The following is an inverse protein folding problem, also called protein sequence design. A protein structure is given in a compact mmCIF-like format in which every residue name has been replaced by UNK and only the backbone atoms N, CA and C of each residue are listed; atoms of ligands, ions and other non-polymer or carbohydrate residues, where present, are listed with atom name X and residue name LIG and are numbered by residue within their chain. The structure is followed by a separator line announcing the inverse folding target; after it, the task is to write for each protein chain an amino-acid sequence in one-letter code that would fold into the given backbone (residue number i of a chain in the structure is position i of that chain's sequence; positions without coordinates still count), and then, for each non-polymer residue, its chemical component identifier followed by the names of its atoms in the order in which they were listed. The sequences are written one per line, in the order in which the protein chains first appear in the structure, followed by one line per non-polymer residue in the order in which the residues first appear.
data_IF_085440981961
#
_entry.id   IF_085440981961
#
_cell.length_a   1.000
_cell.length_b   1.000
_cell.length_c   1.000
_cell.angle_alpha   90.00
_cell.angle_beta   90.00
_cell.angle_gamma   90.00
#
_symmetry.space_group_name_H-M   'P 1'
#
loop_
_entity.id
_entity.type
_entity.pdbx_description
1 polymer ?
#
# COMPACT_ATOMS: atom_id res chain seq x y z
N UNK A 1 0.64 -18.31 7.66
CA UNK A 1 -0.35 -17.01 7.51
C UNK A 1 -0.77 -16.92 5.85
N UNK A 2 -1.91 -16.83 5.44
CA UNK A 2 -2.31 -16.10 3.97
C UNK A 2 -2.56 -15.00 3.89
N UNK A 3 -2.12 -13.83 3.55
CA UNK A 3 -2.15 -12.57 3.64
C UNK A 3 -3.44 -12.58 2.37
N UNK A 4 -4.39 -12.41 2.49
CA UNK A 4 -5.20 -11.96 1.22
C UNK A 4 -4.98 -10.84 0.52
N UNK A 5 -3.80 -11.13 -0.73
CA UNK A 5 -2.87 -9.74 -1.00
C UNK A 5 -4.33 -9.38 -2.45
N UNK A 6 -5.60 -9.77 -2.62
CA UNK A 6 -6.41 -9.10 -3.39
C UNK A 6 -7.06 -8.23 -2.76
N UNK A 7 -7.62 -8.30 -1.50
CA UNK A 7 -7.89 -7.60 -0.59
C UNK A 7 -7.65 -6.26 -0.56
N UNK A 8 -5.89 -6.65 -0.42
CA UNK A 8 -4.78 -5.77 0.17
C UNK A 8 -4.58 -4.70 -1.29
N UNK A 9 -5.03 -5.33 -2.40
CA UNK A 9 -4.57 -4.61 -3.53
C UNK A 9 -6.29 -3.93 -4.12
N UNK A 10 -7.22 -4.27 -3.65
CA UNK A 10 -8.68 -3.81 -3.77
C UNK A 10 -8.53 -2.16 -3.26
N UNK A 11 -7.88 -2.34 -1.76
CA UNK A 11 -7.50 -1.23 -1.09
C UNK A 11 -6.89 -0.25 -1.60
N UNK A 12 -5.76 -0.43 -1.94
CA UNK A 12 -4.99 0.80 -2.12
C UNK A 12 -5.40 1.14 -4.14
N UNK A 13 -5.58 -0.02 -4.69
CA UNK A 13 -6.69 0.32 -5.85
C UNK A 13 -7.78 1.57 -6.10
N UNK A 14 -8.74 1.29 -5.15
CA UNK A 14 -9.85 2.05 -4.90
C UNK A 14 -8.99 3.08 -4.38
N UNK A 15 -7.89 3.36 -3.59
CA UNK A 15 -7.18 4.48 -3.29
C UNK A 15 -6.56 5.64 -4.26
N UNK A 16 -5.85 4.72 -5.27
CA UNK A 16 -5.24 5.32 -6.28
C UNK A 16 -6.38 5.83 -7.61
N UNK A 17 -7.08 4.96 -7.44
CA UNK A 17 -8.25 5.27 -8.45
C UNK A 17 -9.31 6.69 -8.75
N UNK A 18 -9.64 6.68 -7.05
CA UNK A 18 -10.19 8.31 -6.54
C UNK A 18 -9.16 8.97 -6.50
N UNK A 19 -8.07 9.21 -6.43
CA UNK A 19 -6.95 10.33 -6.65
C UNK A 19 -7.03 10.49 -8.49
N UNK A 20 -7.04 9.83 -8.83
CA UNK A 20 -6.83 9.75 -10.19
C UNK A 20 -7.55 10.22 -11.02
N UNK A 21 -9.12 10.20 -10.71
CA UNK A 21 -10.47 10.64 -10.88
C UNK A 21 -10.69 12.39 -10.52
N UNK A 22 -9.56 12.43 -9.37
CA UNK A 22 -10.10 13.76 -8.15
C UNK A 22 -8.80 14.90 -8.94
N UNK A 23 -7.59 14.09 -9.61
CA UNK A 23 -6.76 14.93 -10.51
C UNK A 23 -7.27 15.49 -11.89
N UNK A 24 -7.91 14.13 -13.05
CA UNK A 24 -8.60 14.46 -13.86
C UNK A 24 -10.23 15.60 -13.87
N UNK A 25 -10.84 15.62 -12.68
CA UNK A 25 -11.88 16.37 -12.82
C UNK A 25 -11.16 17.49 -12.59
N UNK A 26 -9.78 18.23 -12.57
CA UNK A 26 -9.31 19.12 -12.42
C UNK A 26 -9.45 20.48 -11.67
N UNK A 27 -9.47 19.61 -9.76
CA UNK A 27 -9.22 19.49 -8.74
C UNK A 27 -8.37 20.82 -8.71
N UNK A 28 -8.66 21.63 -7.96
CA UNK A 28 -7.11 22.98 -7.22
C UNK A 28 -7.80 23.44 -5.95
N UNK A 29 -7.05 24.34 -5.10
CA UNK A 29 -7.23 24.49 -4.11
C UNK A 29 -8.52 25.36 -3.74
N UNK A 30 -8.63 26.01 -4.97
CA UNK A 30 -10.11 27.04 -4.50
C UNK A 30 -11.50 25.99 -4.92
N UNK A 31 -11.48 25.01 -5.00
CA UNK A 31 -12.27 24.06 -5.53
C UNK A 31 -12.87 24.01 -4.08
N UNK A 32 -11.99 24.12 -3.01
CA UNK A 32 -12.36 23.42 -1.68
C UNK A 32 -13.89 23.77 -1.50
N UNK A 33 -14.17 24.81 -1.01
CA UNK A 33 -15.48 25.10 -0.40
C UNK A 33 -16.84 25.24 -1.08
N UNK A 34 -16.93 24.85 -2.82
CA UNK A 34 -17.56 23.60 -3.72
C UNK A 34 -18.39 22.97 -2.91
N UNK A 35 -19.58 23.19 -2.88
CA UNK A 35 -20.57 21.82 -2.21
C UNK A 35 -21.63 21.17 -2.94
N UNK A 36 -21.99 20.19 -2.39
CA UNK A 36 -23.11 19.83 -3.33
C UNK A 36 -24.23 18.70 -2.14
N UNK A 37 -25.22 18.55 -2.37
CA UNK A 37 -26.45 18.25 -1.38
C UNK A 37 -26.41 16.99 -1.47
N UNK A 38 -25.74 15.90 -0.10
CA UNK A 38 -25.89 14.52 0.14
C UNK A 38 -26.56 14.48 1.32
N UNK A 39 -28.17 13.63 0.66
CA UNK A 39 -28.75 13.42 2.08
C UNK A 39 -29.79 14.42 2.11
N UNK A 40 -29.48 15.72 1.78
CA UNK A 40 -29.97 17.30 2.65
C UNK A 40 -28.94 17.85 3.24
N UNK A 41 -27.84 17.49 3.27
CA UNK A 41 -26.95 18.00 3.80
C UNK A 41 -26.13 18.57 2.76
N UNK A 42 -25.60 19.92 2.91
CA UNK A 42 -24.59 20.77 2.22
C UNK A 42 -23.21 19.88 2.02
N UNK A 43 -22.07 19.32 1.49
CA UNK A 43 -21.09 18.64 1.71
C UNK A 43 -20.16 19.25 0.95
N UNK A 44 -19.20 19.82 1.61
CA UNK A 44 -18.18 20.64 0.54
C UNK A 44 -16.86 19.71 0.06
N UNK A 45 -16.05 19.78 -1.09
CA UNK A 45 -15.13 19.31 -1.82
C UNK A 45 -14.12 18.98 -0.79
N UNK A 46 -13.99 19.93 0.57
CA UNK A 46 -12.70 19.84 1.66
C UNK A 46 -13.52 18.43 2.35
N UNK A 47 -14.73 18.76 2.83
CA UNK A 47 -15.76 17.61 3.63
C UNK A 47 -15.29 16.36 2.84
N UNK A 48 -15.31 16.01 1.64
CA UNK A 48 -15.23 14.31 0.82
C UNK A 48 -13.60 14.24 1.09
N UNK A 49 -12.70 15.00 0.93
CA UNK A 49 -11.10 15.00 0.61
C UNK A 49 -10.83 14.57 2.22
N UNK A 50 -11.16 15.52 3.29
CA UNK A 50 -11.01 15.09 4.68
C UNK A 50 -11.93 14.17 4.62
N UNK A 51 -12.90 13.40 5.11
CA UNK A 51 -13.62 11.98 5.09
C UNK A 51 -12.49 11.02 4.25
N UNK A 52 -12.25 11.25 3.07
CA UNK A 52 -11.26 9.79 2.58
C UNK A 52 -10.12 9.89 3.33
N UNK A 53 -9.37 10.70 3.70
CA UNK A 53 -7.57 10.15 4.47
C UNK A 53 -9.04 9.83 6.17
N UNK A 54 -9.20 10.50 6.71
CA UNK A 54 -10.10 10.28 8.39
C UNK A 54 -10.60 8.73 8.17
N UNK A 55 -11.44 8.18 6.92
CA UNK A 55 -11.95 7.02 7.17
C UNK A 55 -11.33 5.77 7.03
N UNK A 56 -9.96 6.40 6.25
CA UNK A 56 -8.41 5.16 6.23
C UNK A 56 -8.10 5.29 7.41
N UNK A 57 -7.60 6.27 8.00
CA UNK A 57 -7.11 6.49 9.81
C UNK A 57 -8.17 5.22 10.31
N UNK A 58 -9.06 6.06 10.65
CA UNK A 58 -10.16 4.72 11.58
C UNK A 58 -10.32 3.52 11.30
N UNK A 59 -9.95 3.18 9.81
CA UNK A 59 -10.06 1.44 9.31
C UNK A 59 -8.80 1.33 9.83
N UNK A 60 -7.86 1.55 9.86
CA UNK A 60 -6.59 1.25 10.18
C UNK A 60 -6.67 1.15 12.22
N UNK A 61 -7.23 1.70 12.40
CA UNK A 61 -7.65 1.28 14.03
C UNK A 61 -8.18 0.47 14.30
N UNK A 62 -9.91 0.18 13.29
CA UNK A 62 -10.38 -0.93 13.71
C UNK A 62 -9.92 -2.26 13.55
N UNK A 63 -8.93 -2.42 12.36
CA UNK A 63 -7.99 -3.76 11.90
C UNK A 63 -7.16 -3.84 12.75
N UNK A 64 -6.42 -3.02 14.04
CA UNK A 64 -5.78 -3.07 15.18
C UNK A 64 -6.36 -3.88 16.42
N UNK A 65 -7.87 -2.91 16.41
CA UNK A 65 -8.35 -3.48 17.59
C UNK A 65 -8.97 -5.19 16.76
N UNK A 66 -9.75 -5.31 16.17
CA UNK A 66 -9.98 -6.77 15.60
C UNK A 66 -9.00 -7.28 15.49
N UNK A 67 -7.67 -7.15 15.44
CA UNK A 67 -6.67 -8.41 15.51
C UNK A 67 -6.56 -8.53 17.06
N UNK A 68 -6.73 -7.42 17.71
CA UNK A 68 -6.60 -7.50 19.06
C UNK A 68 -7.97 -8.82 19.88
N UNK A 69 -8.96 -8.49 19.48
CA UNK A 69 -10.44 -9.23 19.44
C UNK A 69 -10.22 -10.67 19.34
N UNK A 70 -9.18 -10.88 18.01
CA UNK A 70 -9.48 -11.99 17.66
C UNK A 70 -8.21 -12.76 17.84
N UNK A 71 -7.32 -12.27 19.01
CA UNK A 71 -6.21 -13.15 19.48
C UNK A 71 -5.17 -13.59 17.88
N UNK A 72 -4.70 -12.16 17.07
CA UNK A 72 -4.10 -12.51 15.83
C UNK A 72 -3.27 -11.49 15.89
N UNK A 73 -2.93 -10.67 16.92
CA UNK A 73 -1.81 -9.62 17.15
C UNK A 73 -0.39 -10.10 17.17
N UNK A 74 0.39 -9.54 16.27
CA UNK A 74 1.45 -9.18 15.47
C UNK A 74 2.39 -8.76 16.76
N UNK A 75 3.15 -9.48 17.23
CA UNK A 75 4.40 -8.98 18.29
C UNK A 75 5.63 -7.75 17.89
N UNK A 76 5.31 -8.08 16.14
CA UNK A 76 6.05 -6.55 15.32
C UNK A 76 5.48 -6.50 14.03
N UNK A 77 5.85 -5.62 13.50
CA UNK A 77 5.23 -4.97 11.89
C UNK A 77 6.05 -6.40 11.02
N UNK A 78 5.58 -7.23 10.48
CA UNK A 78 5.99 -7.87 9.83
C UNK A 78 6.72 -7.46 8.26
N UNK A 79 8.11 -7.91 7.40
CA UNK A 79 9.11 -7.12 6.85
C UNK A 79 8.40 -6.74 5.87
N UNK A 80 7.05 -7.52 4.83
CA UNK A 80 5.97 -7.63 3.72
C UNK A 80 5.76 -6.52 3.94
N UNK A 81 4.87 -6.14 5.75
CA UNK A 81 3.93 -4.35 5.43
C UNK A 81 4.91 -3.81 5.65
N UNK A 82 6.27 -3.83 6.09
CA UNK A 82 6.98 -2.82 6.15
C UNK A 82 7.52 -2.21 4.46
N UNK A 83 7.94 -3.00 3.99
CA UNK A 83 8.41 -3.26 2.04
C UNK A 83 6.79 -2.46 1.79
N UNK A 84 5.52 -3.17 1.66
CA UNK A 84 4.38 -2.12 1.42
C UNK A 84 4.72 -0.35 1.44
N UNK A 85 4.65 -0.36 2.60
CA UNK A 85 4.30 0.88 3.35
C UNK A 85 5.31 1.82 2.53
N UNK A 86 6.67 1.37 2.62
CA UNK A 86 7.91 2.18 2.31
C UNK A 86 7.53 2.80 0.69
N UNK A 87 7.29 1.40 -0.31
CA UNK A 87 7.00 1.90 -1.03
C UNK A 87 5.75 2.95 -1.69
N UNK A 88 4.39 2.22 -0.50
CA UNK A 88 3.44 3.68 -0.67
C UNK A 88 3.78 5.09 -0.33
N UNK A 89 4.64 5.31 0.80
CA UNK A 89 5.29 6.32 0.87
C UNK A 89 5.97 7.22 -0.15
N UNK A 90 6.97 6.60 -1.32
CA UNK A 90 7.50 6.93 -2.03
C UNK A 90 7.20 7.22 -3.14
N UNK A 91 5.62 6.08 -3.72
CA UNK A 91 4.75 6.54 -4.20
C UNK A 91 3.88 7.91 -3.96
N UNK A 92 3.27 8.45 -2.70
CA UNK A 92 2.93 9.34 -2.64
C UNK A 92 4.23 10.67 -2.74
N UNK A 93 5.03 10.63 -2.88
CA UNK A 93 6.10 11.92 -3.30
C UNK A 93 5.79 12.26 -4.84
N UNK A 94 4.96 11.42 -5.25
CA UNK A 94 4.94 11.68 -7.12
C UNK A 94 3.73 12.19 -7.32
N UNK A 95 2.57 12.02 -6.38
CA UNK A 95 1.65 12.65 -6.86
C UNK A 95 1.58 14.46 -6.80
N UNK A 96 1.15 14.62 -8.32
CA UNK A 96 1.46 16.35 -8.12
C UNK A 96 2.66 16.91 -8.73
N UNK A 97 3.77 16.01 -8.77
CA UNK A 97 5.38 16.61 -8.83
C UNK A 97 5.68 16.64 -9.99
N UNK A 98 5.10 16.70 -11.20
CA UNK A 98 5.26 17.19 -12.38
C UNK A 98 4.77 16.47 -13.98
N UNK A 99 4.22 17.25 -14.55
CA UNK A 99 3.57 16.68 -16.08
C UNK A 99 4.05 15.82 -16.77
N UNK A 100 5.46 16.04 -16.95
CA UNK A 100 6.34 15.22 -18.06
C UNK A 100 6.88 13.81 -17.68
N UNK A 101 7.62 13.95 -16.26
CA UNK A 101 8.47 13.02 -15.80
C UNK A 101 8.14 13.38 -14.29
N UNK A 102 7.95 11.85 -13.41
CA UNK A 102 7.76 12.22 -11.99
C UNK A 102 9.82 12.34 -11.55
N UNK A 103 9.62 13.13 -10.78
CA UNK A 103 10.89 13.17 -10.16
C UNK A 103 11.92 12.00 -9.35
N UNK A 104 12.69 11.80 -9.92
CA UNK A 104 13.71 10.33 -9.47
C UNK A 104 13.31 9.23 -10.73
N UNK A 105 12.19 9.54 -11.66
CA UNK A 105 11.70 8.79 -12.69
C UNK A 105 12.68 7.51 -12.84
N UNK A 106 13.73 7.85 -13.22
CA UNK A 106 15.17 6.33 -13.72
C UNK A 106 15.17 5.50 -12.41
N UNK A 107 15.35 6.30 -11.21
CA UNK A 107 15.77 5.41 -10.00
C UNK A 107 14.10 4.49 -9.47
N UNK A 108 13.12 4.87 -9.55
CA UNK A 108 12.01 4.78 -9.40
C UNK A 108 11.54 3.14 -10.07
N UNK A 109 12.09 3.23 -11.46
CA UNK A 109 12.09 2.51 -12.63
C UNK A 109 12.95 1.13 -11.61
N UNK A 110 14.23 1.61 -11.59
CA UNK A 110 15.65 1.10 -11.52
C UNK A 110 14.58 -0.19 -10.00
N UNK A 111 14.32 0.58 -9.12
CA UNK A 111 13.70 -0.19 -8.18
C UNK A 111 12.58 -0.86 -8.40
N UNK A 112 11.60 -0.91 -9.38
CA UNK A 112 10.15 -1.55 -9.74
C UNK A 112 11.15 -2.79 -10.29
N UNK A 113 11.86 -2.71 -11.18
CA UNK A 113 12.81 -3.59 -11.77
C UNK A 113 13.51 -4.54 -10.56
N UNK A 114 13.93 -4.11 -10.08
CA UNK A 114 14.74 -4.90 -8.81
C UNK A 114 14.04 -5.41 -8.15
N UNK A 115 12.45 -5.10 -7.69
CA UNK A 115 11.78 -5.86 -6.83
C UNK A 115 11.44 -7.03 -7.39
N UNK A 116 10.52 -6.89 -8.64
CA UNK A 116 10.40 -8.24 -9.54
C UNK A 116 11.88 -9.29 -9.84
N UNK A 117 12.85 -9.09 -10.22
CA UNK A 117 13.90 -9.11 -11.31
C UNK A 117 14.84 -9.86 -10.27
N UNK A 118 15.08 -9.21 -8.89
CA UNK A 118 16.19 -9.86 -7.92
C UNK A 118 15.07 -9.80 -6.71
N UNK A 119 14.20 -8.93 -5.98
CA UNK A 119 14.33 -9.58 -4.20
C UNK A 119 13.12 -10.64 -4.37
N UNK A 120 11.61 -11.00 -4.53
CA UNK A 120 11.17 -11.31 -4.75
C UNK A 120 12.03 -13.18 -5.19
N UNK A 121 12.59 -13.30 -6.44
CA UNK A 121 13.27 -14.74 -6.94
C UNK A 121 14.71 -15.07 -5.60
N UNK A 122 15.20 -13.44 -5.33
CA UNK A 122 16.64 -13.91 -4.49
C UNK A 122 16.09 -14.67 -3.53
N UNK A 123 14.63 -14.25 -2.42
CA UNK A 123 14.20 -14.23 -1.74
C UNK A 123 13.64 -16.09 -2.12
N UNK A 124 13.23 -16.38 -2.87
CA UNK A 124 12.24 -17.54 -2.98
C UNK A 124 13.74 -18.60 -3.30
N UNK A 125 14.75 -18.30 -4.00
CA UNK A 125 15.78 -19.06 -3.84
C UNK A 125 16.92 -19.57 -2.80
N UNK A 126 16.75 -18.39 -1.88
CA UNK A 126 17.98 -18.48 -0.96
C UNK A 126 16.39 -19.74 0.06
N UNK A 127 15.38 -19.64 0.03
CA UNK A 127 14.70 -20.21 1.33
C UNK A 127 15.10 -21.87 0.68
N UNK A 128 14.60 -21.87 -0.82
CA UNK A 128 15.02 -23.69 -1.67
C UNK A 128 15.91 -23.83 -0.48
N UNK A 129 17.41 -23.08 -0.93
CA UNK A 129 18.45 -23.41 -0.87
C UNK A 129 19.09 -23.90 0.67
N UNK A 130 17.98 -23.45 1.64
CA UNK A 130 18.08 -23.74 2.93
C UNK A 130 17.56 -24.79 3.21
N UNK A 131 15.95 -24.65 2.60
CA UNK A 131 15.60 -26.21 2.41
C UNK A 131 16.19 -28.06 1.83
N UNK A 132 16.78 -27.43 1.00
CA UNK A 132 17.53 -28.46 0.72
C UNK A 132 19.00 -28.83 1.14
N UNK A 133 19.59 -27.95 1.56
CA UNK A 133 20.34 -28.49 2.68
C UNK A 133 20.21 -29.00 4.48
N UNK A 134 18.59 -28.64 4.39
CA UNK A 134 18.43 -29.39 6.04
C UNK A 134 17.71 -30.81 5.32
N UNK A 135 17.57 -31.00 4.33
CA UNK A 135 17.38 -32.12 4.00
C UNK A 135 18.12 -33.28 3.94
N UNK A 136 19.61 -32.64 2.99
CA UNK A 136 20.70 -33.64 2.98
C UNK A 136 21.75 -34.04 3.95
N UNK A 137 21.28 -33.17 4.94
CA UNK A 137 21.96 -33.58 6.61
C UNK A 137 21.27 -34.77 7.27
N UNK A 138 19.83 -35.13 6.81
CA UNK A 138 19.34 -35.80 7.77
C UNK A 138 19.02 -37.23 6.63
N UNK A 139 20.12 -37.58 5.98
CA UNK A 139 20.35 -38.81 5.15
C UNK A 139 21.66 -39.15 5.49
N UNK A 140 22.88 -38.52 6.02
CA UNK A 140 23.72 -38.56 6.27
C UNK A 140 24.07 -39.29 7.73
N UNK A 141 23.35 -38.84 8.44
CA UNK A 141 23.26 -39.50 9.84
C UNK A 141 22.37 -40.83 10.25
N UNK A 142 22.53 -42.03 9.53
CA UNK A 142 22.40 -43.04 10.15
C UNK A 142 23.23 -44.35 9.63
#
# INVERSE_FOLDING_TARGET
MKTDWNLVRDMLNAAIDTCERIEAAGYTESDRDADIDVNGQAVSVQDFLASAWTASENLRYKIIRSRHENDVDLAYVPETARILVAMAQAAAETIGAGEKEPPAADDIRKLVSWFHDHAAPGIERAIEMKRSQALGTTETGR
#
